data_IF_070149816273
#
_entry.id   IF_070149816273
#
_cell.length_a   1.000
_cell.length_b   1.000
_cell.length_c   1.000
_cell.angle_alpha   90.00
_cell.angle_beta   90.00
_cell.angle_gamma   90.00
#
_symmetry.space_group_name_H-M   'P 1'
#
loop_
_entity.id
_entity.type
_entity.pdbx_description
1 polymer ?
#
# COMPACT_ATOMS: atom_id res chain seq x y z
N UNK A 1 10.39 -7.45 17.70
CA UNK A 1 10.07 -6.82 16.21
C UNK A 1 10.76 -7.60 15.13
N UNK A 2 12.42 -7.93 15.50
CA UNK A 2 13.05 -9.02 14.45
C UNK A 2 12.51 -10.43 14.65
N UNK A 3 11.76 -10.85 15.83
CA UNK A 3 11.68 -12.55 16.24
C UNK A 3 10.07 -12.82 15.04
N UNK A 4 8.96 -11.21 15.06
CA UNK A 4 8.02 -11.19 14.79
C UNK A 4 8.24 -11.37 12.93
N UNK A 5 8.74 -10.75 12.25
CA UNK A 5 8.88 -10.41 11.03
C UNK A 5 9.66 -11.94 10.48
N UNK A 6 10.46 -12.48 11.08
CA UNK A 6 11.27 -13.87 10.47
C UNK A 6 10.01 -15.12 11.39
N UNK A 7 9.22 -14.94 12.18
CA UNK A 7 8.19 -15.86 12.13
C UNK A 7 6.93 -15.78 11.00
N UNK A 8 7.06 -14.20 10.62
CA UNK A 8 6.31 -14.20 9.45
C UNK A 8 6.49 -14.68 8.46
N UNK A 9 8.18 -14.87 8.17
CA UNK A 9 8.30 -15.27 6.63
C UNK A 9 7.73 -16.83 6.14
N UNK A 10 7.76 -17.82 7.49
CA UNK A 10 7.50 -19.17 6.69
C UNK A 10 5.88 -18.86 6.11
N UNK A 11 5.06 -17.99 7.39
CA UNK A 11 3.63 -18.01 7.03
C UNK A 11 3.61 -17.22 5.78
N UNK A 12 4.09 -16.39 5.31
CA UNK A 12 4.03 -15.96 4.02
C UNK A 12 4.11 -16.87 2.63
N UNK A 13 5.51 -17.57 2.90
CA UNK A 13 5.76 -18.62 1.98
C UNK A 13 4.71 -19.58 1.57
N UNK A 14 4.58 -20.25 3.11
CA UNK A 14 3.46 -21.16 3.03
C UNK A 14 1.66 -20.78 2.58
N UNK A 15 2.00 -19.41 2.40
CA UNK A 15 0.24 -18.91 1.88
C UNK A 15 0.21 -18.58 0.78
N UNK A 16 1.44 -18.09 0.37
CA UNK A 16 1.89 -17.86 -1.47
C UNK A 16 1.73 -19.54 -2.10
N UNK A 17 2.39 -20.29 -1.51
CA UNK A 17 2.15 -21.82 -1.70
C UNK A 17 1.15 -22.65 -1.94
N UNK A 18 -0.04 -22.38 -0.53
CA UNK A 18 -0.83 -22.53 -0.27
C UNK A 18 -2.40 -21.61 -1.72
N UNK A 19 -2.05 -20.59 -1.92
CA UNK A 19 -2.68 -19.82 -2.68
C UNK A 19 -2.50 -19.93 -4.22
N UNK A 20 -1.04 -20.60 -4.36
CA UNK A 20 -0.84 -20.92 -6.12
C UNK A 20 -1.46 -22.85 -5.82
N UNK A 21 -1.52 -23.13 -5.06
CA UNK A 21 -1.77 -24.70 -5.42
C UNK A 21 -3.39 -24.62 -5.56
N UNK A 22 -4.13 -23.69 -4.88
CA UNK A 22 -5.46 -23.32 -4.85
C UNK A 22 -5.43 -23.01 -6.28
N UNK A 23 -4.95 -22.27 -7.15
CA UNK A 23 -5.24 -21.48 -8.65
C UNK A 23 -4.81 -23.38 -9.35
N UNK A 24 -4.22 -23.93 -9.32
CA UNK A 24 -3.73 -25.00 -9.86
C UNK A 24 -4.83 -26.28 -9.75
N UNK A 25 -5.34 -26.10 -8.64
CA UNK A 25 -5.92 -27.52 -8.15
C UNK A 25 -7.86 -27.40 -7.74
N UNK A 26 -8.00 -26.11 -7.62
CA UNK A 26 -9.67 -25.64 -7.23
C UNK A 26 -10.14 -25.07 -8.18
N UNK A 27 -11.38 -25.11 -8.44
CA UNK A 27 -11.77 -24.61 -9.02
C UNK A 27 -12.20 -23.35 -8.48
N UNK A 28 -12.26 -22.01 -9.49
CA UNK A 28 -12.75 -20.32 -8.96
C UNK A 28 -14.15 -20.46 -9.12
N UNK A 29 -15.10 -20.70 -8.10
CA UNK A 29 -16.37 -20.61 -8.09
C UNK A 29 -16.68 -18.62 -8.16
N UNK A 30 -16.47 -17.77 -8.05
CA UNK A 30 -16.31 -16.66 -7.84
C UNK A 30 -16.29 -15.53 -8.75
N UNK A 31 -15.22 -15.40 -9.81
CA UNK A 31 -15.10 -15.09 -10.83
C UNK A 31 -15.16 -15.79 -12.34
N UNK A 32 -15.49 -15.83 -13.27
CA UNK A 32 -14.77 -16.64 -14.52
C UNK A 32 -13.79 -16.14 -14.73
N UNK A 33 -12.66 -17.30 -15.14
CA UNK A 33 -11.37 -16.31 -14.86
C UNK A 33 -11.27 -15.77 -16.28
N UNK A 34 -10.67 -14.27 -15.76
CA UNK A 34 -10.45 -13.57 -16.84
C UNK A 34 -8.65 -13.92 -17.03
N UNK A 35 -8.44 -13.05 -18.41
CA UNK A 35 -7.13 -13.33 -19.21
C UNK A 35 -6.20 -13.37 -17.88
N UNK A 36 -6.09 -12.80 -17.03
CA UNK A 36 -4.95 -12.56 -15.72
C UNK A 36 -5.25 -12.98 -14.76
N UNK A 37 -6.19 -13.93 -14.54
CA UNK A 37 -6.46 -14.42 -13.17
C UNK A 37 -5.11 -15.43 -12.66
N UNK A 38 -4.80 -15.50 -11.07
CA UNK A 38 -3.89 -16.21 -10.11
C UNK A 38 -2.60 -15.58 -10.60
N UNK A 39 -1.58 -16.65 -10.82
CA UNK A 39 -0.04 -16.02 -10.94
C UNK A 39 0.71 -16.21 -12.17
N UNK A 40 0.77 -15.02 -13.09
CA UNK A 40 1.64 -14.92 -13.91
C UNK A 40 3.11 -15.25 -13.70
N UNK A 41 3.96 -15.77 -14.36
CA UNK A 41 5.92 -16.51 -13.74
C UNK A 41 6.05 -14.93 -13.34
N UNK A 42 6.68 -14.30 -15.02
CA UNK A 42 6.96 -12.94 -14.80
C UNK A 42 6.96 -11.99 -13.71
N UNK A 43 5.32 -11.84 -13.73
CA UNK A 43 4.61 -10.36 -12.96
C UNK A 43 5.28 -11.81 -11.17
N UNK A 44 5.04 -12.52 -11.42
CA UNK A 44 5.82 -13.00 -9.83
C UNK A 44 7.48 -12.94 -9.51
N UNK A 45 8.07 -12.64 -10.33
CA UNK A 45 9.29 -12.66 -10.39
C UNK A 45 9.32 -11.29 -10.04
N UNK A 46 8.71 -10.51 -10.69
CA UNK A 46 8.90 -8.91 -10.57
C UNK A 46 8.23 -8.80 -9.34
N UNK A 47 7.17 -9.13 -9.07
CA UNK A 47 6.57 -8.38 -7.33
C UNK A 47 7.71 -9.43 -6.27
N UNK A 48 8.26 -10.24 -6.27
CA UNK A 48 9.33 -10.63 -5.42
C UNK A 48 10.44 -9.69 -5.19
N UNK A 49 10.76 -9.78 -7.16
CA UNK A 49 12.21 -9.02 -7.00
C UNK A 49 12.12 -7.47 -6.42
N UNK A 50 10.81 -6.71 -6.89
CA UNK A 50 10.76 -5.77 -6.30
C UNK A 50 10.61 -5.44 -4.51
N UNK A 51 9.94 -6.39 -4.02
CA UNK A 51 9.78 -7.00 -2.79
C UNK A 51 11.30 -6.89 -1.94
N UNK A 52 12.25 -7.67 -2.42
CA UNK A 52 13.45 -7.67 -1.69
C UNK A 52 14.21 -6.25 -1.93
N UNK A 53 14.22 -5.62 -3.26
CA UNK A 53 14.87 -4.43 -3.46
C UNK A 53 14.30 -3.35 -2.36
N UNK A 54 12.69 -3.54 -1.73
CA UNK A 54 12.39 -2.54 -1.19
C UNK A 54 12.83 -3.39 0.31
N UNK A 55 13.41 -4.22 1.00
CA UNK A 55 13.65 -5.04 1.76
C UNK A 55 15.19 -4.20 2.36
N UNK A 56 15.78 -4.26 0.90
CA UNK A 56 17.55 -3.72 1.18
C UNK A 56 17.44 -2.38 1.50
N UNK A 57 16.39 -1.50 0.51
CA UNK A 57 16.47 0.03 0.73
C UNK A 57 15.62 0.14 2.35
N UNK A 58 14.71 -0.65 2.53
CA UNK A 58 14.41 0.13 3.84
C UNK A 58 15.37 -0.18 5.33
N UNK A 59 16.36 -1.92 4.99
CA UNK A 59 17.32 -2.03 6.05
C UNK A 59 18.19 -0.24 6.42
N UNK A 60 18.48 0.22 4.95
CA UNK A 60 19.19 1.40 5.39
C UNK A 60 18.90 2.25 5.84
N UNK A 61 17.54 2.69 5.20
CA UNK A 61 16.29 3.68 5.68
C UNK A 61 15.63 3.77 6.77
N UNK A 62 16.05 2.63 7.20
CA UNK A 62 15.08 2.16 8.35
C UNK A 62 15.86 3.74 10.17
N UNK A 63 17.35 2.94 9.57
CA UNK A 63 18.06 4.23 10.35
C UNK A 63 17.93 5.44 10.82
N UNK A 64 17.25 5.93 9.44
CA UNK A 64 17.04 7.03 9.23
C UNK A 64 15.58 7.40 10.14
N UNK A 65 14.69 7.16 10.31
CA UNK A 65 13.48 6.86 10.44
C UNK A 65 13.34 6.69 12.03
N UNK A 66 14.52 5.80 12.71
CA UNK A 66 14.29 5.42 13.92
C UNK A 66 15.19 6.69 14.67
N UNK A 67 16.32 7.57 13.64
CA UNK A 67 17.00 9.08 14.20
C UNK A 67 16.13 9.96 14.62
N UNK A 68 15.08 10.06 13.35
CA UNK A 68 13.73 11.15 13.25
C UNK A 68 12.79 11.02 14.14
N UNK A 69 12.58 9.28 14.51
CA UNK A 69 11.46 9.43 15.35
C UNK A 69 12.08 9.75 17.30
N UNK A 70 12.71 8.99 17.18
CA UNK A 70 13.93 9.37 18.78
C UNK A 70 14.55 10.78 18.75
N UNK A 71 14.42 11.40 18.00
CA UNK A 71 14.59 13.14 17.69
C UNK A 71 13.12 13.64 18.02
N UNK A 72 12.02 13.57 17.28
CA UNK A 72 10.94 13.75 17.62
C UNK A 72 10.18 13.45 19.13
N UNK A 73 10.48 12.37 19.66
CA UNK A 73 10.21 11.59 21.07
C UNK A 73 11.18 12.50 21.85
N UNK A 74 11.93 13.32 22.03
CA UNK A 74 12.82 13.57 22.49
C UNK A 74 12.37 14.89 23.48
N UNK A 75 11.79 15.75 21.82
CA UNK A 75 11.43 17.20 21.91
C UNK A 75 9.88 17.51 22.99
N UNK A 76 8.78 16.07 22.97
CA UNK A 76 7.78 16.33 23.66
C UNK A 76 8.18 16.05 24.65
N UNK A 77 7.58 16.24 26.02
CA UNK A 77 7.23 15.93 27.44
C UNK A 77 6.48 14.50 27.84
N UNK A 78 5.76 14.27 26.71
CA UNK A 78 4.89 13.04 26.56
C UNK A 78 5.22 12.20 26.71
N UNK A 79 5.34 10.93 27.83
CA UNK A 79 5.32 10.14 27.56
C UNK A 79 4.20 8.96 28.18
N UNK A 80 3.49 8.51 26.71
CA UNK A 80 2.59 7.50 26.84
C UNK A 80 3.08 5.92 28.16
N UNK A 81 2.29 5.56 28.90
CA UNK A 81 2.68 4.31 29.34
C UNK A 81 2.65 2.97 28.64
N UNK A 82 3.58 2.66 28.09
CA UNK A 82 3.82 1.79 26.87
C UNK A 82 3.00 0.10 27.52
N UNK A 83 2.76 0.15 29.09
CA UNK A 83 2.54 -1.29 29.49
C UNK A 83 0.40 -1.40 29.35
N UNK A 84 0.16 -0.06 29.40
CA UNK A 84 -1.23 0.40 29.28
C UNK A 84 -2.16 0.18 27.95
N UNK A 85 -3.03 -0.77 28.41
CA UNK A 85 -3.55 -1.46 26.98
C UNK A 85 -4.22 -0.53 26.06
N UNK A 86 -4.89 0.36 26.58
CA UNK A 86 -5.72 1.76 25.82
C UNK A 86 -4.46 2.44 24.94
N UNK A 87 -3.25 2.73 25.54
CA UNK A 87 -2.49 3.60 24.98
C UNK A 87 -2.00 2.66 23.20
N UNK A 88 -2.27 0.92 23.48
CA UNK A 88 -1.88 0.54 22.40
C UNK A 88 -3.22 0.33 21.10
N UNK A 89 -4.41 0.78 21.49
CA UNK A 89 -5.58 1.04 21.33
C UNK A 89 -5.86 2.05 20.64
N UNK A 90 -5.31 3.26 20.82
CA UNK A 90 -4.69 4.81 20.72
C UNK A 90 -4.18 4.22 19.62
N UNK A 91 -2.73 4.19 19.56
CA UNK A 91 -1.89 3.46 18.73
C UNK A 91 -2.23 2.74 17.50
N UNK A 92 -2.81 1.67 17.42
CA UNK A 92 -3.68 1.00 16.12
C UNK A 92 -4.42 1.79 15.91
N UNK A 93 -5.29 2.91 16.59
CA UNK A 93 -5.95 4.03 15.60
C UNK A 93 -5.50 4.60 15.11
N UNK A 94 -4.26 5.41 15.48
CA UNK A 94 -3.98 6.45 15.20
C UNK A 94 -2.93 6.56 13.95
N UNK A 95 -2.31 5.04 14.20
CA UNK A 95 -1.37 4.38 13.24
C UNK A 95 -2.47 3.83 11.65
N UNK A 96 -3.53 3.23 11.96
CA UNK A 96 -4.16 2.88 10.35
C UNK A 96 -5.01 4.11 10.08
N UNK A 97 -4.68 5.34 10.93
CA UNK A 97 -5.24 6.72 10.04
C UNK A 97 -4.02 7.48 9.34
N UNK A 98 -3.09 7.25 9.91
CA UNK A 98 -1.80 8.16 9.42
C UNK A 98 -2.00 6.91 8.24
N UNK A 99 -2.13 5.56 7.85
CA UNK A 99 -1.68 5.20 6.70
C UNK A 99 -3.20 5.69 5.78
N UNK A 100 -4.48 5.53 5.99
CA UNK A 100 -5.09 6.06 5.50
C UNK A 100 -4.68 7.33 4.66
N UNK A 101 -4.03 8.30 5.59
CA UNK A 101 -3.80 9.74 4.64
C UNK A 101 -2.64 9.34 3.87
N UNK A 102 -2.08 8.60 4.50
CA UNK A 102 -0.73 8.14 3.32
C UNK A 102 -1.08 7.65 2.05
N UNK A 103 -1.82 6.50 2.50
CA UNK A 103 -2.49 5.72 1.32
C UNK A 103 -2.96 6.56 0.22
N UNK A 104 -3.96 7.63 0.50
CA UNK A 104 -4.73 8.59 0.01
C UNK A 104 -4.35 9.49 -0.81
N UNK A 105 -3.35 9.92 -0.11
CA UNK A 105 -2.48 11.05 -0.56
C UNK A 105 -1.47 10.44 -2.09
N UNK A 106 -1.54 9.32 -1.35
CA UNK A 106 -0.72 8.40 -2.72
C UNK A 106 -1.08 8.03 -3.60
N UNK A 107 -2.57 7.91 -3.77
CA UNK A 107 -3.15 7.74 -5.51
C UNK A 107 -3.95 9.33 -5.50
N UNK A 108 -4.23 10.28 -4.89
CA UNK A 108 -4.37 11.58 -5.31
C UNK A 108 -3.46 12.80 -5.87
N UNK A 109 -2.24 12.55 -5.21
CA UNK A 109 -0.82 13.54 -5.47
C UNK A 109 0.18 12.55 -6.19
N UNK A 110 0.38 13.52 -7.36
CA UNK A 110 1.23 12.50 -8.83
C UNK A 110 2.46 12.07 -8.10
N UNK A 111 3.09 13.17 -6.99
CA UNK A 111 4.54 13.02 -6.82
C UNK A 111 4.40 11.13 -5.94
N UNK A 112 3.28 10.82 -4.61
CA UNK A 112 3.40 9.97 -3.75
C UNK A 112 3.11 9.07 -4.62
N UNK A 113 2.22 9.20 -5.70
CA UNK A 113 1.62 8.01 -6.95
C UNK A 113 2.64 7.65 -7.45
N UNK A 114 3.82 7.89 -7.99
CA UNK A 114 4.71 7.83 -8.64
C UNK A 114 6.16 7.22 -7.21
N UNK A 115 5.90 6.89 -6.22
CA UNK A 115 6.28 5.77 -5.20
C UNK A 115 5.17 4.46 -5.60
N UNK A 116 3.94 4.87 -5.27
CA UNK A 116 2.92 3.70 -4.88
C UNK A 116 2.29 2.92 -6.30
N UNK A 117 2.68 3.50 -7.75
CA UNK A 117 1.77 3.04 -8.73
C UNK A 117 2.99 1.76 -8.95
N UNK A 118 3.87 1.45 -8.62
CA UNK A 118 4.45 0.33 -8.69
C UNK A 118 3.61 -0.66 -8.20
N UNK A 119 3.08 -0.48 -6.90
CA UNK A 119 2.29 -1.81 -5.99
C UNK A 119 0.43 -2.04 -7.19
N UNK A 120 0.17 -1.18 -7.80
CA UNK A 120 -1.30 -1.66 -8.78
C UNK A 120 -0.70 -1.78 -10.23
N UNK A 121 0.57 -1.33 -10.33
CA UNK A 121 0.67 -2.32 -11.64
C UNK A 121 0.97 -3.78 -12.21
N UNK A 122 0.66 -4.58 -11.25
CA UNK A 122 0.68 -5.75 -11.48
C UNK A 122 -1.00 -6.12 -12.16
N UNK A 123 -1.18 -6.80 -13.13
CA UNK A 123 -2.46 -7.29 -13.72
C UNK A 123 -2.71 -8.52 -13.28
N UNK A 124 -1.80 -8.98 -12.71
CA UNK A 124 -2.29 -10.05 -11.83
C UNK A 124 -2.31 -9.92 -9.97
N UNK A 125 -3.58 -10.09 -9.56
CA UNK A 125 -3.74 -9.98 -8.38
C UNK A 125 -4.11 -10.91 -7.45
N UNK A 126 -2.57 -11.52 -6.64
CA UNK A 126 -3.08 -12.53 -6.05
C UNK A 126 -1.73 -12.28 -4.83
N UNK A 127 -1.57 -12.70 -3.68
CA UNK A 127 -0.50 -12.47 -2.44
C UNK A 127 0.90 -12.12 -2.77
N UNK A 128 1.29 -12.80 -4.31
CA UNK A 128 2.53 -11.78 -4.22
C UNK A 128 2.62 -10.27 -4.88
N UNK A 129 1.73 -10.16 -5.15
CA UNK A 129 1.11 -8.55 -5.57
C UNK A 129 1.22 -7.85 -4.50
N UNK A 130 1.07 -8.17 -2.86
CA UNK A 130 1.50 -7.25 -1.52
C UNK A 130 3.04 -7.15 -1.33
N UNK A 131 3.78 -8.30 -2.35
CA UNK A 131 5.33 -7.97 -2.32
C UNK A 131 5.61 -6.91 -3.25
N UNK A 132 5.29 -6.25 -4.15
CA UNK A 132 5.40 -5.58 -5.06
C UNK A 132 5.84 -4.25 -4.73
N UNK A 133 6.39 -4.04 -3.42
CA UNK A 133 6.72 -2.92 -2.88
C UNK A 133 7.44 -1.81 -3.18
N UNK A 134 7.71 -0.54 -3.26
CA UNK A 134 7.93 0.16 -3.63
C UNK A 134 9.54 0.68 -3.10
N UNK A 135 10.54 1.04 -4.10
CA UNK A 135 11.67 1.19 -4.10
C UNK A 135 12.38 2.90 -3.20
N UNK A 136 11.03 3.19 -3.08
CA UNK A 136 11.35 4.95 -2.43
C UNK A 136 10.12 5.24 -1.51
N UNK A 137 10.23 4.75 -0.07
CA UNK A 137 9.50 4.38 0.65
C UNK A 137 10.00 6.15 1.78
N UNK A 138 10.62 7.13 1.26
CA UNK A 138 10.44 8.13 2.11
C UNK A 138 9.09 8.89 1.58
N UNK A 139 8.85 9.09 1.23
CA UNK A 139 7.35 9.48 1.24
C UNK A 139 6.00 9.05 1.90
N UNK A 140 6.33 7.97 2.72
CA UNK A 140 5.78 7.48 3.88
C UNK A 140 6.02 8.41 4.92
N UNK A 141 7.34 8.60 5.57
CA UNK A 141 7.52 9.49 6.53
C UNK A 141 6.73 10.73 7.39
N UNK A 142 6.18 11.08 6.32
CA UNK A 142 5.50 12.90 7.03
C UNK A 142 4.19 12.62 7.54
N UNK A 143 3.65 11.35 7.35
CA UNK A 143 2.07 10.90 7.83
C UNK A 143 2.17 10.22 9.57
N UNK A 144 3.74 9.89 9.87
CA UNK A 144 3.89 9.33 11.03
C UNK A 144 4.42 10.44 12.35
N UNK A 145 5.13 10.97 11.57
CA UNK A 145 6.01 12.09 12.06
C UNK A 145 4.95 12.63 13.67
N UNK A 146 3.81 12.61 13.78
CA UNK A 146 3.16 12.98 14.99
C UNK A 146 2.83 12.23 15.85
N UNK A 147 3.37 11.04 15.40
CA UNK A 147 2.90 9.99 16.83
C UNK A 147 4.25 10.09 18.00
N UNK A 148 5.36 10.16 17.93
CA UNK A 148 6.47 10.51 18.55
C UNK A 148 5.89 11.54 19.42
N UNK A 149 5.73 12.58 18.64
CA UNK A 149 5.42 14.18 19.19
C UNK A 149 4.30 13.62 20.42
N UNK A 150 3.17 12.89 19.99
CA UNK A 150 1.93 12.43 20.80
C UNK A 150 2.57 11.51 22.13
N UNK A 151 3.70 11.50 22.46
CA UNK A 151 4.41 10.55 23.42
C UNK A 151 4.22 9.04 23.23
N UNK A 152 3.82 8.33 21.95
CA UNK A 152 4.46 7.37 21.39
C UNK A 152 6.03 7.05 21.69
N UNK A 153 6.46 6.04 22.24
CA UNK A 153 8.02 5.45 21.93
C UNK A 153 8.09 5.12 20.48
N UNK A 154 9.16 5.41 19.78
CA UNK A 154 9.65 4.83 18.25
C UNK A 154 9.48 3.77 18.39
N UNK A 155 10.20 2.44 19.09
CA UNK A 155 9.66 1.08 18.58
C UNK A 155 7.94 1.12 18.79
N UNK A 156 7.36 1.67 19.45
CA UNK A 156 5.98 0.65 19.13
C UNK A 156 5.23 1.59 17.78
N UNK A 157 5.36 2.59 17.35
CA UNK A 157 5.12 3.18 16.17
C UNK A 157 5.36 2.39 15.40
N UNK A 158 6.61 1.72 15.25
CA UNK A 158 7.74 0.73 14.31
C UNK A 158 6.81 -0.76 14.11
N UNK A 159 6.46 -0.87 15.32
CA UNK A 159 5.58 -2.17 15.70
C UNK A 159 4.03 -2.06 14.91
N UNK A 160 3.77 -1.03 15.67
CA UNK A 160 1.85 -0.79 14.76
C UNK A 160 2.08 -0.54 13.36
N UNK A 161 3.13 -0.16 12.79
CA UNK A 161 3.06 -0.14 10.86
C UNK A 161 3.48 -1.29 10.80
N UNK A 162 4.14 -2.24 11.20
CA UNK A 162 4.55 -3.68 11.03
C UNK A 162 3.15 -4.13 11.24
N UNK A 163 2.06 -4.25 12.27
CA UNK A 163 1.11 -4.63 12.14
C UNK A 163 0.22 -4.83 10.96
N UNK A 164 0.30 -3.07 11.03
CA UNK A 164 -0.57 -2.59 9.46
C UNK A 164 -0.33 -3.35 8.08
N UNK A 165 1.04 -3.62 7.68
CA UNK A 165 2.09 -4.08 6.48
C UNK A 165 1.45 -5.44 6.89
N UNK A 166 1.54 -6.26 8.03
CA UNK A 166 1.41 -8.17 8.25
C UNK A 166 -0.11 -8.02 7.98
N UNK A 167 -0.90 -7.02 8.51
CA UNK A 167 -2.45 -7.60 7.90
C UNK A 167 -2.71 -7.06 6.17
N UNK A 168 -2.11 -6.21 5.81
CA UNK A 168 -2.51 -5.79 4.43
C UNK A 168 -2.05 -7.22 3.71
N UNK A 169 -0.76 -7.94 4.14
CA UNK A 169 -0.30 -9.01 3.00
C UNK A 169 -1.76 -9.72 2.63
N UNK A 170 -2.83 -10.17 3.13
CA UNK A 170 -3.70 -11.11 3.41
C UNK A 170 -4.85 -10.82 2.64
N UNK A 171 -5.07 -9.65 2.61
CA UNK A 171 -6.20 -9.01 1.63
C UNK A 171 -5.91 -8.86 0.33
N UNK A 172 -4.57 -9.43 -0.22
CA UNK A 172 -4.20 -9.28 -1.92
C UNK A 172 -4.77 -10.88 -2.42
N UNK A 173 -6.11 -10.97 -2.37
CA UNK A 173 -6.24 -12.10 -3.11
C UNK A 173 -7.43 -12.30 -3.94
N UNK A 174 -8.22 -13.01 -4.77
CA UNK A 174 -9.17 -13.02 -5.59
C UNK A 174 -10.07 -14.32 -5.11
N UNK A 175 -9.26 -15.38 -4.30
CA UNK A 175 -9.73 -16.36 -3.65
C UNK A 175 -10.58 -16.53 -2.21
N UNK A 176 -10.73 -15.27 -1.67
CA UNK A 176 -11.73 -14.95 -0.80
C UNK A 176 -12.81 -14.06 -1.14
N UNK A 177 -14.25 -14.27 -1.34
CA UNK A 177 -15.03 -13.45 -1.62
C UNK A 177 -15.34 -12.80 -0.53
N UNK A 178 -16.45 -12.10 -0.61
CA UNK A 178 -17.19 -11.58 0.27
C UNK A 178 -17.35 -12.22 1.62
N UNK A 179 -16.94 -11.21 2.72
CA UNK A 179 -17.14 -12.07 4.46
C UNK A 179 -18.12 -11.20 4.71
N UNK A 180 -18.16 -11.76 5.90
CA UNK A 180 -19.43 -11.56 6.50
C UNK A 180 -19.80 -10.01 6.90
N UNK A 181 -21.26 -9.38 7.01
CA UNK A 181 -21.34 -8.26 6.53
C UNK A 181 -20.66 -7.39 7.95
N UNK A 182 -20.82 -8.15 9.07
CA UNK A 182 -20.23 -6.92 10.10
C UNK A 182 -18.52 -7.18 9.89
N UNK A 183 -17.77 -8.07 9.50
CA UNK A 183 -16.35 -7.82 8.59
C UNK A 183 -16.21 -6.65 8.35
N UNK A 184 -17.24 -6.61 7.09
CA UNK A 184 -16.89 -5.75 5.52
C UNK A 184 -17.07 -5.04 6.24
N UNK A 185 -18.22 -4.57 7.69
CA UNK A 185 -18.21 -3.07 7.80
C UNK A 185 -16.97 -1.97 8.33
N UNK A 186 -16.13 -3.42 9.25
CA UNK A 186 -15.24 -2.80 9.89
C UNK A 186 -13.85 -2.77 9.40
N UNK A 187 -13.72 -3.56 9.02
CA UNK A 187 -12.72 -4.22 8.59
C UNK A 187 -11.83 -3.96 6.50
N UNK A 188 -10.76 -3.49 6.57
CA UNK A 188 -10.75 -3.83 4.84
C UNK A 188 -10.35 -5.58 4.13
N UNK A 189 -11.37 -5.95 3.43
CA UNK A 189 -11.28 -7.15 3.26
C UNK A 189 -10.78 -7.33 1.90
N UNK A 190 -10.54 -8.67 1.76
CA UNK A 190 -10.03 -8.60 -0.04
C UNK A 190 -11.17 -8.07 -0.75
N UNK A 191 -12.16 -8.25 -0.83
CA UNK A 191 -13.14 -7.53 -1.68
C UNK A 191 -12.81 -6.16 -1.86
N UNK A 192 -12.97 -5.61 -0.53
CA UNK A 192 -12.62 -3.98 -0.74
C UNK A 192 -11.18 -3.67 -1.22
N UNK A 193 -9.91 -4.71 -0.78
CA UNK A 193 -8.75 -4.22 -1.78
C UNK A 193 -8.71 -4.86 -2.70
N UNK A 194 -8.93 -6.21 -3.72
CA UNK A 194 -9.41 -5.89 -4.87
C UNK A 194 -10.24 -4.94 -5.61
N UNK A 195 -11.67 -4.07 -4.80
CA UNK A 195 -11.62 -3.19 -5.16
C UNK A 195 -10.88 -1.99 -5.84
N UNK A 196 -10.03 -2.02 -4.37
CA UNK A 196 -8.95 -0.54 -4.37
C UNK A 196 -8.09 -0.72 -5.56
N UNK A 197 -7.77 -2.31 -6.20
CA UNK A 197 -6.92 -2.17 -7.01
C UNK A 197 -7.01 -2.80 -8.08
N UNK A 198 -8.83 -2.31 -8.40
CA UNK A 198 -9.12 -1.94 -9.76
C UNK A 198 -9.22 -0.65 -10.50
N UNK A 199 -8.58 -0.83 -11.73
CA UNK A 199 -8.39 -0.09 -12.77
C UNK A 199 -10.10 0.81 -13.49
N UNK A 200 -11.45 0.09 -12.96
CA UNK A 200 -12.71 0.29 -13.40
C UNK A 200 -12.92 2.22 -12.93
N UNK A 201 -13.50 3.26 -13.73
CA UNK A 201 -13.94 3.97 -13.08
C UNK A 201 -14.56 3.91 -12.29
N UNK A 202 -15.54 2.80 -11.55
CA UNK A 202 -16.21 3.26 -10.67
C UNK A 202 -15.33 3.01 -9.59
N UNK A 203 -14.03 1.82 -9.42
CA UNK A 203 -12.92 1.69 -8.25
C UNK A 203 -11.84 3.02 -8.07
N UNK A 204 -11.80 3.94 -8.84
CA UNK A 204 -10.68 4.80 -9.35
C UNK A 204 -10.95 5.64 -7.90
N UNK A 205 -9.77 5.96 -7.10
CA UNK A 205 -9.52 6.64 -5.56
C UNK A 205 -10.54 6.55 -4.62
N UNK A 206 -10.47 4.83 -4.58
CA UNK A 206 -11.32 4.31 -3.41
C UNK A 206 -10.99 3.58 -2.71
N UNK A 207 -11.30 3.43 -1.19
CA UNK A 207 -10.94 2.00 -0.37
C UNK A 207 -9.18 2.56 0.05
N UNK A 208 -9.18 3.61 0.95
CA UNK A 208 -7.87 3.49 0.99
C UNK A 208 -7.09 3.49 2.72
N UNK A 209 -8.04 2.09 2.98
CA UNK A 209 -8.18 1.95 4.83
C UNK A 209 -6.97 0.79 4.53
N UNK A 210 -6.36 0.99 5.44
CA UNK A 210 -5.17 -0.84 6.13
C UNK A 210 -5.96 -1.54 6.45
N UNK A 211 -5.92 -1.61 7.70
CA UNK A 211 -6.76 -2.63 8.24
C UNK A 211 -8.18 -2.22 8.31
N UNK A 212 -8.48 -0.84 9.05
CA UNK A 212 -9.65 -0.72 8.77
C UNK A 212 -10.47 0.43 7.57
N UNK A 213 -11.11 -0.43 7.31
CA UNK A 213 -12.21 0.12 6.32
C UNK A 213 -13.03 1.51 6.46
N UNK A 214 -13.42 1.35 7.86
CA UNK A 214 -14.30 2.90 8.60
C UNK A 214 -13.65 4.03 8.10
N UNK A 215 -12.21 4.35 7.93
CA UNK A 215 -11.81 5.61 7.46
C UNK A 215 -12.84 5.82 6.23
N UNK A 216 -12.71 4.92 5.68
CA UNK A 216 -13.12 4.93 3.82
C UNK A 216 -14.51 5.77 3.82
N UNK A 217 -15.48 5.14 5.24
CA UNK A 217 -17.23 5.21 5.32
C UNK A 217 -17.03 6.86 5.73
N UNK A 218 -16.01 7.08 6.75
CA UNK A 218 -16.54 8.41 7.05
C UNK A 218 -15.67 9.57 6.34
N UNK A 219 -14.64 9.45 5.60
CA UNK A 219 -14.32 10.06 4.25
C UNK A 219 -14.97 10.53 3.21
N UNK A 220 -16.19 9.42 2.92
CA UNK A 220 -17.42 9.17 1.59
C UNK A 220 -15.94 8.34 0.56
N UNK A 221 -15.28 8.04 0.54
CA UNK A 221 -14.57 7.17 -0.21
C UNK A 221 -14.30 5.81 -0.37
N UNK A 222 -15.46 5.34 0.42
CA UNK A 222 -15.94 3.79 0.34
C UNK A 222 -16.50 3.22 -0.85
N UNK A 223 -16.30 1.94 -1.67
CA UNK A 223 -17.13 1.83 -2.56
C UNK A 223 -16.77 0.63 -2.57
N UNK A 224 -18.04 -0.59 -2.89
CA UNK A 224 -18.52 -1.98 -2.71
C UNK A 224 -17.94 -2.48 -4.18
N UNK A 225 -17.39 -4.00 -4.28
CA UNK A 225 -16.83 -4.80 -5.22
C UNK A 225 -18.31 -5.25 -5.89
N UNK A 226 -18.45 -3.98 -7.08
CA UNK A 226 -19.86 -4.13 -7.70
C UNK A 226 -19.71 -5.07 -8.54
N UNK A 227 -18.63 -4.85 -9.16
CA UNK A 227 -18.51 -5.28 -10.92
C UNK A 227 -17.01 -6.08 -10.63
N UNK A 228 -17.17 -6.88 -11.85
CA UNK A 228 -15.74 -7.80 -11.68
C UNK A 228 -14.31 -6.55 -12.28
N UNK A 229 -13.03 -7.07 -11.44
CA UNK A 229 -12.21 -5.68 -11.38
C UNK A 229 -11.09 -6.35 -12.26
N UNK A 230 -10.55 -5.25 -13.38
CA UNK A 230 -9.94 -5.18 -14.61
C UNK A 230 -8.43 -4.81 -13.12
N UNK A 231 -7.85 -5.43 -13.20
CA UNK A 231 -6.28 -5.15 -12.33
C UNK A 231 -5.27 -4.69 -13.02
N UNK A 232 -4.05 -3.90 -12.97
CA UNK A 232 -3.01 -2.78 -13.56
C UNK A 232 -3.22 -1.42 -13.39
N UNK A 233 -2.79 -0.54 -14.36
CA UNK A 233 -3.16 0.56 -14.33
C UNK A 233 -3.59 1.05 -15.42
N UNK A 234 -4.32 2.03 -15.40
CA UNK A 234 -5.42 2.56 -16.47
C UNK A 234 -4.53 2.73 -17.96
N UNK A 235 -3.22 2.76 -17.55
CA UNK A 235 -2.54 2.94 -18.30
C UNK A 235 -1.07 1.55 -18.13
N UNK A 236 -0.79 0.75 -18.90
CA UNK A 236 -0.27 -0.64 -18.38
C UNK A 236 0.98 -0.35 -19.09
N UNK A 237 1.85 -0.40 -17.98
CA UNK A 237 3.83 -0.94 -18.31
C UNK A 237 3.72 -2.14 -18.45
N UNK A 238 4.50 -2.12 -20.06
CA UNK A 238 5.09 -3.59 -20.65
C UNK A 238 5.89 -4.24 -20.13
N UNK A 239 6.53 -3.70 -18.86
CA UNK A 239 7.95 -4.46 -18.37
C UNK A 239 7.71 -5.33 -17.36
N UNK A 240 8.86 -6.08 -17.21
CA UNK A 240 9.10 -7.05 -15.82
C UNK A 240 10.64 -6.63 -15.41
N UNK A 241 11.11 -5.58 -15.90
CA UNK A 241 12.42 -5.09 -15.17
C UNK A 241 12.52 -4.34 -13.89
N UNK A 242 12.84 -4.95 -12.92
CA UNK A 242 12.36 -4.18 -11.32
C UNK A 242 12.59 -2.58 -11.68
N UNK A 243 14.04 -1.67 -11.87
CA UNK A 243 14.27 -1.09 -12.39
C UNK A 243 13.25 0.45 -12.71
N UNK A 244 13.06 -0.68 -13.76
CA UNK A 244 11.59 -0.23 -14.90
C UNK A 244 10.53 0.27 -14.07
N UNK A 245 10.13 -0.62 -13.65
CA UNK A 245 8.93 -0.72 -12.74
C UNK A 245 8.52 0.08 -11.62
N UNK A 246 9.95 0.09 -10.73
CA UNK A 246 10.10 1.11 -9.77
C UNK A 246 10.22 2.91 -10.10
N UNK A 247 10.82 3.07 -11.03
CA UNK A 247 11.18 4.53 -11.50
C UNK A 247 10.20 4.94 -13.25
N UNK A 248 9.51 4.12 -13.52
CA UNK A 248 9.31 4.75 -15.01
C UNK A 248 8.09 5.88 -14.68
N UNK A 249 7.26 6.08 -13.48
CA UNK A 249 6.36 7.42 -13.43
C UNK A 249 7.33 8.39 -12.67
N UNK A 250 7.84 8.13 -11.47
CA UNK A 250 9.01 9.47 -11.55
C UNK A 250 9.86 9.45 -12.81
N UNK A 251 10.11 8.99 -13.78
CA UNK A 251 10.83 9.38 -15.14
C UNK A 251 9.84 9.97 -15.82
N UNK A 252 8.35 10.18 -15.79
CA UNK A 252 7.57 10.27 -16.50
C UNK A 252 7.51 11.64 -15.60
N UNK A 253 7.19 11.97 -14.53
CA UNK A 253 6.58 12.93 -14.20
C UNK A 253 8.09 13.80 -13.82
N UNK A 254 9.03 13.38 -13.74
CA UNK A 254 10.78 14.54 -14.10
C UNK A 254 10.57 14.89 -15.56
N UNK A 255 9.95 14.41 -16.97
CA UNK A 255 10.29 14.83 -17.63
C UNK A 255 9.06 15.85 -18.11
N UNK A 256 7.60 16.18 -17.50
CA UNK A 256 6.92 16.88 -17.21
C UNK A 256 6.84 17.84 -16.56
N UNK A 257 7.51 17.68 -15.59
CA UNK A 257 8.34 19.00 -14.41
C UNK A 257 9.25 19.61 -15.38
N UNK A 258 10.10 19.12 -16.21
CA UNK A 258 10.83 19.76 -17.30
C UNK A 258 10.56 20.68 -18.27
N UNK A 259 9.38 20.22 -18.66
CA UNK A 259 8.78 20.85 -20.19
C UNK A 259 8.04 21.45 -19.84
N UNK A 260 7.43 21.55 -18.69
CA UNK A 260 6.04 22.72 -18.27
C UNK A 260 7.52 24.40 -18.38
N UNK A 261 6.32 24.79 -19.15
CA UNK A 261 6.49 25.98 -19.40
C UNK A 261 7.16 27.13 -18.38
N UNK A 262 6.32 27.51 -17.27
CA UNK A 262 6.48 27.93 -15.80
C UNK A 262 6.16 27.32 -14.85
N UNK A 263 6.71 27.86 -13.99
CA UNK A 263 6.40 27.32 -12.40
C UNK A 263 5.14 26.78 -11.95
N UNK A 264 4.13 27.52 -11.95
CA UNK A 264 2.67 26.42 -11.39
C UNK A 264 2.59 25.45 -12.15
N UNK A 265 2.70 25.24 -13.45
CA UNK A 265 2.40 23.84 -14.14
C UNK A 265 3.87 22.51 -13.55
N UNK A 266 4.42 23.34 -13.38
CA UNK A 266 5.60 22.62 -12.41
C UNK A 266 5.45 21.91 -11.47
N UNK A 267 4.30 23.02 -10.49
CA UNK A 267 3.89 22.63 -9.03
C UNK A 267 2.93 21.91 -9.04
N UNK A 268 1.91 21.72 -10.26
CA UNK A 268 0.87 21.33 -10.29
C UNK A 268 0.73 19.98 -10.70
N UNK A 269 2.19 19.61 -11.67
CA UNK A 269 2.73 18.33 -11.85
C UNK A 269 2.61 17.44 -10.34
N UNK A 270 3.17 18.54 -9.56
CA UNK A 270 4.05 17.25 -8.39
C UNK A 270 2.63 17.17 -7.57
N UNK A 271 1.72 17.95 -7.26
CA UNK A 271 0.75 18.05 -6.46
C UNK A 271 -0.50 17.71 -6.55
N UNK A 272 -0.77 17.94 -8.39
CA UNK A 272 -2.65 17.65 -8.99
C UNK A 272 -2.35 16.35 -8.84
N UNK A 273 -3.59 15.67 -9.01
CA UNK A 273 -3.73 13.91 -9.41
C UNK A 273 -3.04 13.60 -10.15
N UNK A 274 -2.60 12.07 -11.00
CA UNK A 274 -2.40 11.67 -12.14
C UNK A 274 -2.76 12.33 -12.99
N UNK A 275 -2.88 12.34 -14.48
CA UNK A 275 -3.00 12.66 -14.97
C UNK A 275 -3.82 14.28 -15.35
N UNK A 276 -3.05 14.86 -14.44
CA UNK A 276 -3.67 16.46 -14.89
C UNK A 276 -2.70 16.76 -15.95
N UNK A 277 -3.35 18.00 -17.04
CA UNK A 277 -2.25 18.65 -17.35
C UNK A 277 -2.78 19.54 -17.53
N UNK A 278 -1.69 20.86 -17.95
CA UNK A 278 -2.28 22.36 -17.94
C UNK A 278 -3.50 22.59 -19.30
N UNK A 279 -4.22 23.33 -19.01
CA UNK A 279 -5.32 23.82 -19.99
C UNK A 279 -4.25 24.95 -20.80
N UNK A 280 -4.55 24.43 -22.59
CA UNK A 280 -3.67 24.76 -23.37
C UNK A 280 -4.38 26.03 -23.96
#
# INVERSE_FOLDING_TARGET
>A
MFDLIRAAIPVFLLSLLIEWAAYRYLSHDHDAPHEHSGYGTRDTITSLSMGVGNVLINLLWKGVVVAIYTALYSLTPLRLPEQAWWVWVLLFLADDYAYYWYHRVSHEVRLFWASHVVHHSSQHYNLSTALRQTWVPMTALPFWLVLPLLGFAPWMVLLAQAWNLLYQFFVHTERVGRLPAPVEYIFNTPSHHRAHHGSNDVYLDRNYGGILIIWDRLHRTFQPETEPVRYGLVHNIHTHRPVQVAFHEFAALWRDVRTARNWRDRLHYLTRPPGWHPER
#
